data_IF_509283609162
#
_entry.id   IF_509283609162
#
_cell.length_a   1.000
_cell.length_b   1.000
_cell.length_c   1.000
_cell.angle_alpha   90.00
_cell.angle_beta   90.00
_cell.angle_gamma   90.00
#
_symmetry.space_group_name_H-M   'P 1'
#
loop_
_entity.id
_entity.type
_entity.pdbx_description
1 polymer ?
#
# COMPACT_ATOMS: atom_id res chain seq x y z
N UNK A 1 9.42 14.63 -6.20
CA UNK A 1 9.59 14.36 -5.05
C UNK A 1 9.51 12.73 -5.79
N UNK A 2 10.23 12.30 -4.77
CA UNK A 2 10.59 10.41 -4.70
C UNK A 2 9.54 9.78 -4.31
N UNK A 3 9.60 8.65 -4.61
CA UNK A 3 8.14 7.53 -3.88
C UNK A 3 8.42 6.79 -3.16
N UNK A 4 7.75 6.33 -1.84
CA UNK A 4 8.25 5.15 -1.54
C UNK A 4 7.23 3.89 -1.16
N UNK A 5 7.61 2.83 -1.10
CA UNK A 5 6.83 1.63 -1.20
C UNK A 5 6.87 0.58 -0.26
N UNK A 6 5.78 0.09 0.48
CA UNK A 6 5.71 -0.80 1.12
C UNK A 6 5.83 -2.46 1.19
N UNK A 7 6.41 -3.38 1.04
CA UNK A 7 6.70 -4.70 0.69
C UNK A 7 6.91 -5.74 1.87
N UNK A 8 5.56 -6.30 2.53
CA UNK A 8 5.34 -6.89 3.53
C UNK A 8 5.82 -8.45 2.96
N UNK A 9 6.78 -9.14 3.02
CA UNK A 9 6.77 -10.24 2.46
C UNK A 9 6.79 -11.67 3.39
N UNK A 10 7.17 -12.71 3.08
CA UNK A 10 7.97 -14.07 4.00
C UNK A 10 9.25 -14.22 3.14
N UNK A 11 9.84 -15.39 3.68
CA UNK A 11 10.53 -16.09 2.69
C UNK A 11 10.78 -16.98 1.78
N UNK A 12 9.34 -17.20 1.48
CA UNK A 12 8.68 -18.49 0.71
C UNK A 12 8.20 -17.38 -0.59
N UNK A 13 8.52 -16.20 -0.06
CA UNK A 13 7.83 -15.71 -1.41
C UNK A 13 6.81 -14.59 -1.63
N UNK A 14 5.97 -15.11 -0.35
CA UNK A 14 4.69 -14.75 -0.28
C UNK A 14 4.50 -12.82 0.21
N UNK A 15 4.07 -12.58 -0.30
CA UNK A 15 3.89 -11.24 -0.13
C UNK A 15 2.09 -10.00 -0.21
N UNK A 16 2.12 -9.16 0.17
CA UNK A 16 0.55 -8.63 -0.01
C UNK A 16 1.05 -7.68 -1.32
N UNK A 17 -0.25 -7.92 -2.65
CA UNK A 17 -0.69 -7.08 -3.58
C UNK A 17 -2.06 -6.48 -3.31
N UNK A 18 -1.80 -5.65 -3.63
CA UNK A 18 -3.39 -4.54 -3.75
C UNK A 18 -3.73 -4.09 -4.91
N UNK A 19 -5.01 -3.57 -4.79
CA UNK A 19 -5.97 -3.58 -6.21
C UNK A 19 -6.50 -1.69 -5.78
N UNK A 20 -5.76 -0.08 -6.56
CA UNK A 20 -6.64 0.62 -6.15
C UNK A 20 -7.69 0.70 -6.80
N UNK A 21 -8.85 1.17 -6.02
CA UNK A 21 -9.99 1.70 -6.48
C UNK A 21 -9.78 2.76 -7.91
N UNK A 22 -11.18 2.76 -8.40
CA UNK A 22 -11.37 3.74 -9.16
C UNK A 22 -11.16 4.99 -8.92
N UNK A 23 -12.00 5.25 -7.83
CA UNK A 23 -12.39 6.30 -6.54
C UNK A 23 -12.38 6.34 -5.69
N UNK A 24 -11.20 7.74 -4.90
CA UNK A 24 -11.24 7.87 -3.96
C UNK A 24 -12.52 8.90 -3.48
N UNK A 25 -12.91 8.29 -2.19
CA UNK A 25 -14.10 9.35 -1.10
C UNK A 25 -13.47 10.62 -0.23
N UNK A 26 -12.36 9.93 0.36
CA UNK A 26 -11.38 10.54 1.59
C UNK A 26 -10.15 9.64 1.63
N UNK A 27 -9.33 11.00 1.98
CA UNK A 27 -8.34 11.30 2.03
C UNK A 27 -7.32 11.93 3.01
N UNK A 28 -7.10 11.89 4.04
CA UNK A 28 -5.70 12.28 4.90
C UNK A 28 -4.66 12.96 3.83
N UNK A 29 -4.69 14.54 4.33
CA UNK A 29 -4.00 15.51 3.90
C UNK A 29 -3.03 16.08 5.46
N UNK A 30 -2.29 16.83 4.54
CA UNK A 30 -1.47 17.71 5.73
C UNK A 30 -2.86 19.10 6.34
N UNK A 31 -3.66 19.25 5.90
CA UNK A 31 -4.50 20.26 6.72
C UNK A 31 -6.15 19.60 7.32
N UNK A 32 -5.56 18.31 7.34
CA UNK A 32 -6.80 17.40 8.28
C UNK A 32 -7.78 16.58 7.49
N UNK A 33 -7.61 16.66 6.19
CA UNK A 33 -7.91 15.40 5.60
C UNK A 33 -9.48 15.97 4.34
N UNK A 34 -9.83 15.43 3.03
CA UNK A 34 -11.06 15.68 2.60
C UNK A 34 -12.14 14.24 2.56
N UNK A 35 -13.26 14.69 2.25
CA UNK A 35 -14.44 14.22 2.13
C UNK A 35 -15.13 14.78 0.88
N UNK A 36 -15.38 13.91 -0.09
CA UNK A 36 -16.39 14.13 -0.94
C UNK A 36 -17.23 12.97 -1.77
N UNK A 37 -19.00 13.14 -1.85
CA UNK A 37 -19.55 12.03 -1.49
C UNK A 37 -19.81 11.44 -3.36
N UNK A 38 -19.30 12.76 -4.12
CA UNK A 38 -19.09 11.98 -5.78
C UNK A 38 -17.79 11.11 -5.68
N UNK A 39 -16.58 11.22 -4.90
CA UNK A 39 -15.37 11.09 -4.73
C UNK A 39 -14.74 11.48 -6.06
N UNK A 40 -13.25 11.60 -6.19
CA UNK A 40 -12.08 11.81 -7.05
C UNK A 40 -11.68 10.36 -7.48
N UNK A 41 -11.52 10.70 -8.90
CA UNK A 41 -10.41 9.57 -9.98
C UNK A 41 -9.34 9.42 -9.58
N UNK A 42 -8.65 8.46 -8.94
CA UNK A 42 -7.62 7.92 -8.81
C UNK A 42 -6.63 8.18 -10.04
N UNK A 43 -6.28 9.10 -10.75
CA UNK A 43 -5.26 9.62 -11.69
C UNK A 43 -3.95 8.09 -12.46
N UNK A 44 -3.53 8.15 -10.16
CA UNK A 44 -2.16 7.52 -10.97
C UNK A 44 -2.27 5.86 -11.16
N UNK A 45 -3.03 5.10 -11.57
CA UNK A 45 -3.11 3.43 -10.99
C UNK A 45 -4.17 3.35 -10.89
N UNK A 46 -5.72 4.10 -10.90
CA UNK A 46 -6.95 3.73 -10.64
C UNK A 46 -7.31 2.40 -11.33
N UNK A 47 -8.07 1.73 -10.31
CA UNK A 47 -8.22 -0.04 -10.62
C UNK A 47 -7.36 -1.00 -11.07
N UNK A 48 -6.30 -0.79 -11.12
CA UNK A 48 -4.76 -0.94 -11.34
C UNK A 48 -4.23 -1.88 -10.29
N UNK A 49 -3.14 -2.73 -9.69
CA UNK A 49 -2.28 -3.50 -9.07
C UNK A 49 -0.95 -2.29 -8.46
N UNK A 50 -1.29 -1.99 -6.65
CA UNK A 50 -0.84 -1.38 -6.34
C UNK A 50 -0.25 -2.00 -5.09
N UNK A 51 1.33 -1.70 -4.67
CA UNK A 51 1.71 -2.39 -3.84
C UNK A 51 1.54 -0.70 -2.72
N UNK A 52 1.48 -1.00 -1.53
CA UNK A 52 1.29 0.40 -0.37
C UNK A 52 2.74 1.65 -0.42
N UNK A 53 2.12 2.50 -0.94
CA UNK A 53 2.74 3.70 -1.09
C UNK A 53 2.70 5.03 -1.84
N UNK A 54 3.66 5.86 -1.09
CA UNK A 54 3.24 7.25 -1.96
C UNK A 54 4.29 7.97 -1.81
N UNK A 55 4.49 9.44 -1.54
CA UNK A 55 5.01 10.13 -1.45
C UNK A 55 6.04 10.40 -0.45
N UNK A 56 7.80 10.09 -0.81
CA UNK A 56 8.46 10.33 0.58
C UNK A 56 8.50 11.88 0.89
N UNK A 57 8.08 11.92 2.30
CA UNK A 57 7.86 13.35 2.60
C UNK A 57 8.87 13.45 3.91
N UNK A 58 8.72 12.26 4.12
CA UNK A 58 10.05 12.34 5.27
C UNK A 58 11.13 11.76 4.87
N UNK A 59 12.36 12.19 5.59
CA UNK A 59 13.94 11.52 5.06
C UNK A 59 14.35 9.81 5.19
N UNK A 60 13.46 9.85 6.48
CA UNK A 60 13.87 8.30 6.45
C UNK A 60 12.92 7.44 5.69
N UNK A 61 13.29 6.74 4.79
CA UNK A 61 12.92 5.78 3.51
C UNK A 61 11.96 4.80 4.11
N UNK A 62 12.41 4.20 5.33
CA UNK A 62 11.87 2.86 6.40
C UNK A 62 10.46 3.38 6.66
N UNK A 63 10.29 4.67 7.85
CA UNK A 63 9.44 5.44 8.86
C UNK A 63 8.14 5.36 7.12
N UNK A 64 9.01 6.25 6.48
CA UNK A 64 7.69 6.62 5.24
C UNK A 64 6.91 5.46 4.03
N UNK A 65 7.64 4.21 4.06
CA UNK A 65 7.25 3.27 4.06
C UNK A 65 6.13 2.66 4.97
N UNK A 66 6.45 2.50 6.30
CA UNK A 66 5.96 1.52 7.20
C UNK A 66 4.17 2.92 7.67
N UNK A 67 4.69 4.29 7.20
CA UNK A 67 3.05 5.09 7.12
C UNK A 67 2.78 5.00 6.41
N UNK A 68 2.69 5.27 5.14
CA UNK A 68 2.03 4.78 3.53
C UNK A 68 1.42 3.07 3.63
N UNK A 69 2.05 2.10 4.24
CA UNK A 69 1.39 0.80 4.85
C UNK A 69 -0.02 1.04 5.46
N UNK A 70 0.50 1.87 6.86
CA UNK A 70 -0.17 2.12 7.65
C UNK A 70 -1.59 3.04 7.06
N UNK A 71 -1.27 4.00 6.36
CA UNK A 71 -2.23 5.04 5.87
C UNK A 71 -3.25 4.28 5.47
N UNK A 72 -2.63 3.59 3.71
CA UNK A 72 -3.26 2.90 2.47
C UNK A 72 -3.69 1.56 3.34
N UNK A 73 -3.66 1.01 4.06
CA UNK A 73 -4.19 -0.62 4.58
C UNK A 73 -5.01 -0.52 6.12
N UNK A 74 -4.83 0.93 7.01
CA UNK A 74 -5.75 0.70 8.09
C UNK A 74 -4.84 0.00 9.03
N UNK A 75 -3.71 -0.91 9.04
CA UNK A 75 -2.90 -1.56 9.81
C UNK A 75 -1.46 -1.62 10.09
N UNK A 76 -1.42 -1.53 11.30
CA UNK A 76 0.13 -1.53 11.37
C UNK A 76 1.07 -2.75 11.07
N UNK A 77 2.52 -2.64 10.40
CA UNK A 77 3.24 -3.77 10.08
C UNK A 77 3.48 -4.24 11.51
N UNK A 78 3.64 -5.80 10.88
CA UNK A 78 4.07 -6.59 12.43
C UNK A 78 5.54 -5.67 13.27
N UNK A 79 5.34 -6.43 14.48
CA UNK A 79 6.67 -6.02 15.02
C UNK A 79 8.02 -6.43 14.55
N UNK A 80 7.75 -7.72 13.74
CA UNK A 80 8.80 -8.71 13.82
C UNK A 80 9.45 -8.13 12.04
N UNK A 81 8.41 -7.17 11.27
CA UNK A 81 9.05 -6.70 9.87
C UNK A 81 9.92 -5.45 10.70
N UNK A 82 9.89 -4.91 11.30
CA UNK A 82 10.56 -3.47 12.13
C UNK A 82 12.12 -3.47 12.48
N UNK A 83 12.18 -5.02 12.32
CA UNK A 83 13.69 -5.18 13.56
C UNK A 83 14.89 -4.84 12.24
N UNK A 84 14.40 -5.91 10.84
CA UNK A 84 15.78 -5.25 9.84
C UNK A 84 15.13 -4.99 8.33
N UNK A 85 14.32 -3.60 8.66
CA UNK A 85 13.92 -3.91 6.47
C UNK A 85 15.06 -4.09 5.89
N UNK A 86 14.90 -4.00 4.59
CA UNK A 86 15.55 -3.88 3.48
C UNK A 86 15.35 -2.43 2.82
N UNK A 87 16.13 -1.80 2.82
CA UNK A 87 15.73 -0.50 1.66
C UNK A 87 16.64 -1.06 0.27
N UNK A 88 15.82 -0.54 -1.25
CA UNK A 88 16.51 -0.40 -2.56
C UNK A 88 15.95 1.03 -2.48
N UNK A 89 16.95 1.38 -3.22
CA UNK A 89 16.64 2.53 -3.80
C UNK A 89 16.87 2.61 -5.94
N UNK A 90 15.66 3.16 -6.62
CA UNK A 90 15.96 3.23 -7.97
C UNK A 90 15.79 4.35 -8.65
N UNK A 91 16.38 4.37 -9.91
CA UNK A 91 16.04 5.29 -10.75
C UNK A 91 14.56 5.37 -11.50
N UNK A 92 14.29 6.00 -12.34
CA UNK A 92 13.27 6.14 -13.12
C UNK A 92 12.69 5.12 -14.36
N UNK A 93 14.10 4.43 -14.18
CA UNK A 93 13.75 3.91 -15.05
C UNK A 93 14.12 2.10 -14.29
N UNK A 94 13.60 2.04 -12.89
CA UNK A 94 14.03 0.83 -12.46
C UNK A 94 14.87 0.14 -12.34
N UNK A 95 15.99 1.05 -12.48
CA UNK A 95 17.41 0.19 -12.01
C UNK A 95 18.07 0.48 -10.64
N UNK A 96 18.38 -0.16 -10.03
CA UNK A 96 18.91 -0.05 -8.35
C UNK A 96 20.00 1.17 -8.73
N UNK A 97 19.92 2.20 -7.79
CA UNK A 97 21.32 2.83 -7.55
C UNK A 97 21.92 2.81 -5.96
N UNK A 98 23.12 3.67 -6.22
CA UNK A 98 23.67 3.48 -4.79
C UNK A 98 22.80 4.61 -4.12
N UNK A 99 23.34 4.31 -2.58
CA UNK A 99 22.82 5.42 -1.97
C UNK A 99 23.33 6.87 -1.86
N UNK A 100 24.21 7.46 -2.73
CA UNK A 100 24.91 8.70 -3.15
C UNK A 100 23.67 9.29 -4.08
N UNK A 101 23.26 8.58 -5.23
CA UNK A 101 22.47 8.99 -6.18
C UNK A 101 21.09 9.41 -6.03
N UNK A 102 20.75 10.08 -6.37
CA UNK A 102 19.02 10.65 -6.59
C UNK A 102 18.31 9.13 -6.98
N UNK A 103 17.21 9.11 -6.94
CA UNK A 103 16.44 8.30 -7.13
C UNK A 103 14.51 8.80 -7.27
N UNK A 104 14.20 7.41 -8.04
CA UNK A 104 12.99 8.03 -8.34
C UNK A 104 12.25 7.61 -7.75
N UNK A 105 12.44 6.24 -6.80
CA UNK A 105 11.71 5.44 -5.74
C UNK A 105 12.11 4.56 -5.48
N UNK A 106 11.91 4.66 -4.00
CA UNK A 106 12.53 3.35 -3.13
C UNK A 106 11.06 2.24 -2.55
N UNK A 107 11.45 1.24 -2.26
CA UNK A 107 11.01 -0.18 -1.43
C UNK A 107 11.60 -0.19 -0.33
N UNK A 108 10.87 -0.65 0.77
CA UNK A 108 11.01 -1.32 1.84
C UNK A 108 10.50 -2.73 2.30
N UNK A 109 11.41 -3.50 1.80
CA UNK A 109 11.24 -5.08 1.73
C UNK A 109 11.05 -5.51 3.34
N UNK A 110 9.92 -5.66 4.64
CA UNK A 110 9.23 -5.73 5.50
C UNK A 110 9.63 -7.43 5.99
N UNK A 111 10.78 -8.51 6.21
CA UNK A 111 10.58 -9.71 6.22
C UNK A 111 9.76 -9.98 7.70
N UNK A 112 8.81 -10.92 7.36
CA UNK A 112 7.84 -11.52 8.31
C UNK A 112 7.63 -13.23 8.16
N UNK A 113 7.01 -13.62 9.19
CA UNK A 113 6.76 -14.88 9.04
C UNK A 113 5.45 -15.52 8.06
N UNK A 114 5.62 -16.22 7.95
CA UNK A 114 4.28 -16.83 6.77
C UNK A 114 2.90 -16.55 7.39
N UNK A 115 2.96 -16.92 8.58
CA UNK A 115 1.67 -16.73 9.73
C UNK A 115 1.77 -14.96 9.85
N UNK A 116 2.44 -14.20 9.87
CA UNK A 116 2.04 -12.92 9.64
C UNK A 116 1.80 -12.27 8.52
N UNK A 117 2.16 -13.17 7.26
CA UNK A 117 1.20 -12.59 5.93
C UNK A 117 0.21 -12.58 6.21
N UNK A 118 -0.49 -13.74 6.36
CA UNK A 118 -1.76 -14.38 6.50
C UNK A 118 -2.37 -13.31 7.12
N UNK A 119 -2.26 -13.44 8.37
CA UNK A 119 -3.03 -12.20 9.54
C UNK A 119 -3.73 -11.16 8.92
N UNK A 120 -2.18 -10.53 8.46
CA UNK A 120 -2.40 -9.08 8.10
C UNK A 120 -2.85 -9.04 6.60
N UNK A 121 -2.95 -9.88 5.85
CA UNK A 121 -4.05 -10.40 4.76
C UNK A 121 -5.43 -9.86 5.12
N UNK A 122 -5.40 -11.39 5.87
CA UNK A 122 -7.02 -11.40 6.67
C UNK A 122 -7.60 -10.11 7.16
N UNK A 123 -6.75 -9.62 8.14
CA UNK A 123 -6.93 -8.27 8.81
C UNK A 123 -7.42 -7.26 7.67
N UNK A 124 -6.97 -6.73 6.57
CA UNK A 124 -7.29 -5.68 5.58
C UNK A 124 -8.29 -6.41 4.96
N UNK A 125 -8.38 -7.51 4.76
CA UNK A 125 -9.46 -7.91 3.76
C UNK A 125 -10.84 -8.32 4.35
N UNK A 126 -10.93 -8.88 5.80
CA UNK A 126 -11.96 -9.15 6.84
C UNK A 126 -12.38 -8.19 7.57
N UNK A 127 -11.47 -6.84 7.67
CA UNK A 127 -12.25 -5.95 8.80
C UNK A 127 -11.45 -4.54 8.03
N UNK A 128 -9.87 -4.21 7.97
CA UNK A 128 -9.96 -2.97 7.78
C UNK A 128 -10.65 -2.32 6.05
N UNK A 129 -10.50 -2.80 5.03
CA UNK A 129 -11.17 -2.46 3.76
C UNK A 129 -12.74 -2.48 4.02
N UNK A 130 -13.52 -3.96 4.56
CA UNK A 130 -14.79 -3.53 4.61
C UNK A 130 -14.96 -2.17 5.80
N UNK A 131 -14.63 -2.08 6.81
CA UNK A 131 -14.86 -0.70 7.07
C UNK A 131 -14.78 0.33 6.64
N UNK A 132 -13.76 0.93 6.09
CA UNK A 132 -13.41 1.72 4.42
C UNK A 132 -14.72 1.63 3.32
N UNK A 133 -15.57 0.89 3.09
CA UNK A 133 -16.63 0.23 2.27
C UNK A 133 -17.58 1.00 3.01
N UNK A 134 -17.99 0.61 4.63
CA UNK A 134 -19.13 1.47 5.39
C UNK A 134 -18.56 2.51 5.63
N UNK A 135 -17.61 3.24 5.51
CA UNK A 135 -16.98 4.76 5.74
C UNK A 135 -17.72 5.78 4.22
N UNK A 136 -17.72 4.68 3.49
CA UNK A 136 -17.48 5.52 2.21
C UNK A 136 -19.08 5.53 1.68
N UNK A 137 -19.70 4.11 1.96
CA UNK A 137 -21.30 4.61 1.99
C UNK A 137 -21.95 6.20 2.97
N UNK A 138 -21.78 5.74 4.33
CA UNK A 138 -21.83 6.74 5.30
C UNK A 138 -21.49 8.16 4.33
N UNK A 139 -20.57 8.50 3.97
CA UNK A 139 -20.12 9.50 2.82
C UNK A 139 -21.01 10.01 1.65
N UNK A 140 -21.21 9.12 1.20
CA UNK A 140 -21.91 9.12 -0.15
C UNK A 140 -23.48 9.34 -0.01
N UNK A 141 -24.29 8.66 1.49
CA UNK A 141 -25.32 9.13 2.32
C UNK A 141 -25.12 10.30 3.34
N UNK A 142 -24.13 11.16 3.10
CA UNK A 142 -24.16 11.96 3.65
C UNK A 142 -24.44 12.08 5.34
N UNK A 143 -24.04 11.50 5.55
CA UNK A 143 -24.13 10.90 7.05
C UNK A 143 -22.75 11.27 7.35
N UNK A 144 -21.66 11.30 6.94
CA UNK A 144 -20.33 11.66 6.83
C UNK A 144 -20.12 13.03 5.60
N UNK A 145 -19.46 13.88 6.76
CA UNK A 145 -19.26 15.17 5.80
C UNK A 145 -18.42 15.73 5.44
N UNK A 146 -17.27 15.38 6.87
CA UNK A 146 -16.06 15.89 6.79
C UNK A 146 -15.23 14.86 6.77
N UNK A 147 -14.22 14.49 7.05
CA UNK A 147 -13.12 13.78 7.04
C UNK A 147 -13.44 13.89 8.82
N UNK A 148 -13.06 15.16 9.40
CA UNK A 148 -13.17 14.73 11.13
C UNK A 148 -13.78 14.07 11.88
N UNK A 149 -14.99 13.80 11.12
CA UNK A 149 -16.04 13.25 11.43
C UNK A 149 -15.83 11.50 11.13
N UNK A 150 -15.00 10.78 10.58
CA UNK A 150 -15.15 9.42 10.18
C UNK A 150 -14.56 9.12 11.48
N UNK A 151 -13.73 9.62 12.33
CA UNK A 151 -13.15 9.00 13.47
C UNK A 151 -14.07 8.46 14.51
N UNK A 152 -15.06 9.83 14.60
CA UNK A 152 -16.23 9.80 15.46
C UNK A 152 -17.67 8.56 14.58
N UNK A 153 -17.73 8.80 13.58
CA UNK A 153 -18.65 7.30 12.87
C UNK A 153 -17.69 6.37 13.23
N UNK A 154 -16.48 6.16 13.42
CA UNK A 154 -15.89 4.65 13.57
C UNK A 154 -15.99 3.95 14.60
N UNK A 155 -15.69 5.07 15.68
CA UNK A 155 -15.97 4.34 17.15
C UNK A 155 -17.47 4.30 17.31
N UNK A 156 -18.53 4.93 16.83
CA UNK A 156 -19.98 4.97 17.05
C UNK A 156 -20.62 3.45 16.59
N UNK A 157 -19.55 2.62 15.72
CA UNK A 157 -19.83 1.51 14.71
C UNK A 157 -18.72 0.36 15.11
N UNK A 158 -18.25 0.84 16.75
CA UNK A 158 -17.22 -0.13 16.79
C UNK A 158 -16.14 -0.64 15.66
N UNK A 159 -16.00 -0.22 14.90
CA UNK A 159 -15.00 -0.08 14.07
C UNK A 159 -13.05 -0.11 14.42
N UNK A 160 -12.70 -0.67 14.77
CA UNK A 160 -11.34 -1.13 15.11
C UNK A 160 -9.83 -0.69 13.92
N UNK A 161 -9.94 -0.47 13.10
CA UNK A 161 -9.24 -0.41 12.34
C UNK A 161 -9.94 0.15 10.53
N UNK A 162 -9.47 0.72 9.60
CA UNK A 162 -9.34 1.33 8.38
C UNK A 162 -8.76 2.49 8.00
N UNK A 163 -8.36 2.35 6.79
CA UNK A 163 -7.51 3.08 5.68
C UNK A 163 -7.82 4.81 5.75
N UNK A 164 -6.77 5.10 6.42
CA UNK A 164 -6.86 7.08 6.79
C UNK A 164 -6.83 7.39 5.30
N UNK A 165 -6.64 6.68 4.05
CA UNK A 165 -7.13 7.20 2.41
C UNK A 165 -7.52 5.70 2.17
N UNK A 166 -9.02 6.14 1.22
CA UNK A 166 -9.20 4.92 0.77
C UNK A 166 -9.16 4.45 -0.31
N UNK A 167 -7.62 4.61 -1.09
CA UNK A 167 -7.00 4.36 -2.37
C UNK A 167 -7.52 2.94 -2.59
N UNK A 168 -7.37 1.85 -1.71
CA UNK A 168 -7.17 0.26 -1.51
C UNK A 168 -8.94 -0.50 -1.94
N UNK A 169 -8.99 -1.20 -2.73
CA UNK A 169 -10.06 -1.69 -2.92
C UNK A 169 -10.04 -3.20 -2.56
N UNK A 170 -9.20 -3.92 -2.93
CA UNK A 170 -8.70 -5.36 -2.51
C UNK A 170 -7.35 -5.79 -1.81
N UNK A 171 -6.88 -6.69 -1.37
CA UNK A 171 -5.58 -7.04 -1.26
C UNK A 171 -5.76 -8.42 -1.43
N UNK A 172 -4.59 -8.89 -1.81
CA UNK A 172 -4.07 -10.67 -2.17
C UNK A 172 -3.18 -11.15 -1.41
N UNK A 173 -2.86 -12.27 -1.30
CA UNK A 173 -1.50 -12.94 -1.10
C UNK A 173 -1.20 -13.46 -2.26
N UNK A 174 -0.24 -12.97 -2.77
CA UNK A 174 0.59 -13.27 -3.90
C UNK A 174 2.31 -13.72 -3.96
N UNK A 175 2.56 -14.63 -4.74
CA UNK A 175 3.60 -15.05 -4.42
C UNK A 175 4.45 -14.82 -5.86
N UNK A 176 5.89 -14.62 -5.59
CA UNK A 176 7.05 -14.59 -6.70
C UNK A 176 7.29 -15.20 -7.13
N UNK A 177 7.18 -16.77 -6.73
CA UNK A 177 7.69 -17.88 -7.81
C UNK A 177 6.69 -18.77 -8.32
N UNK A 178 4.93 -18.18 -7.48
CA UNK A 178 3.43 -18.80 -8.06
C UNK A 178 3.86 -18.59 -9.62
N UNK A 179 3.26 -19.21 -10.61
CA UNK A 179 3.68 -18.87 -12.76
C UNK A 179 2.54 -18.07 -12.73
N UNK A 180 1.42 -18.13 -12.22
CA UNK A 180 0.26 -17.24 -12.39
C UNK A 180 0.15 -15.65 -11.74
N UNK A 181 1.05 -15.49 -10.85
CA UNK A 181 1.14 -14.15 -9.86
C UNK A 181 2.40 -13.41 -10.75
N UNK A 182 3.25 -14.53 -10.97
CA UNK A 182 4.66 -13.97 -11.69
C UNK A 182 3.87 -13.63 -12.94
N UNK A 183 3.00 -14.04 -13.62
CA UNK A 183 2.76 -13.69 -15.14
C UNK A 183 2.15 -12.87 -15.24
N UNK A 184 1.39 -12.55 -14.26
CA UNK A 184 0.65 -10.81 -13.81
C UNK A 184 1.46 -9.83 -13.66
N UNK A 185 2.80 -10.08 -12.44
CA UNK A 185 3.81 -9.26 -12.71
C UNK A 185 4.45 -8.78 -13.61
N UNK A 186 4.82 -9.56 -14.53
CA UNK A 186 5.52 -9.38 -15.66
C UNK A 186 4.86 -8.79 -16.53
N UNK A 187 3.62 -8.94 -16.56
CA UNK A 187 2.60 -8.28 -17.05
C UNK A 187 2.51 -6.60 -16.92
N UNK A 188 2.90 -6.01 -16.35
CA UNK A 188 3.26 -4.84 -15.61
C UNK A 188 4.21 -4.09 -15.91
N UNK A 189 5.30 -5.19 -16.57
CA UNK A 189 6.75 -4.52 -17.14
C UNK A 189 6.47 -3.44 -18.45
N UNK A 190 7.07 -2.24 -17.99
CA UNK A 190 7.11 -0.78 -19.07
C UNK A 190 5.51 -0.57 -19.15
N UNK A 191 4.76 -1.14 -18.06
CA UNK A 191 3.69 -0.08 -17.81
C UNK A 191 3.62 1.18 -17.61
N UNK A 192 3.00 2.80 -17.77
CA UNK A 192 3.65 3.64 -17.26
C UNK A 192 2.54 4.03 -16.00
N UNK A 193 1.90 3.38 -15.66
CA UNK A 193 1.20 3.68 -14.19
C UNK A 193 1.73 2.83 -13.30
N UNK A 194 1.87 1.33 -13.56
CA UNK A 194 2.51 0.44 -12.75
C UNK A 194 3.62 0.15 -12.84
N UNK A 195 4.72 -0.25 -13.71
CA UNK A 195 5.80 -0.71 -14.29
C UNK A 195 7.01 -0.73 -13.43
N UNK A 196 7.06 0.32 -12.44
CA UNK A 196 7.67 0.32 -11.35
C UNK A 196 7.82 -0.74 -10.25
N UNK A 197 6.31 -1.11 -10.09
CA UNK A 197 6.35 -2.74 -9.24
C UNK A 197 6.87 -4.01 -9.61
N UNK A 198 6.99 -3.78 -10.61
CA UNK A 198 7.64 -5.18 -11.69
C UNK A 198 9.20 -4.94 -11.03
N UNK A 199 9.91 -3.83 -10.88
CA UNK A 199 11.01 -3.90 -10.76
C UNK A 199 11.68 -3.96 -8.86
N UNK A 200 10.59 -3.75 -8.22
CA UNK A 200 10.65 -3.88 -6.84
C UNK A 200 10.11 -5.03 -6.86
N UNK A 201 9.34 -5.93 -7.30
CA UNK A 201 9.40 -7.00 -7.14
C UNK A 201 9.96 -8.34 -7.87
N UNK A 202 10.76 -8.18 -9.04
CA UNK A 202 11.82 -8.83 -9.37
C UNK A 202 13.19 -8.47 -8.50
N UNK A 203 13.50 -7.35 -7.86
CA UNK A 203 14.24 -7.01 -6.88
C UNK A 203 13.62 -8.42 -5.97
N UNK A 204 12.93 -8.25 -5.26
CA UNK A 204 12.08 -8.93 -4.41
C UNK A 204 12.87 -10.62 -4.55
N UNK A 205 12.45 -11.06 -5.65
CA UNK A 205 12.54 -12.53 -6.32
C UNK A 205 13.86 -12.95 -6.58
N UNK A 206 14.71 -11.38 -7.09
CA UNK A 206 16.04 -12.31 -7.58
C UNK A 206 17.17 -11.80 -6.52
N UNK A 207 16.97 -11.16 -5.69
CA UNK A 207 18.50 -10.22 -4.86
C UNK A 207 17.49 -10.24 -3.20
N UNK A 208 16.65 -10.75 -2.63
CA UNK A 208 16.77 -10.59 -1.73
C UNK A 208 16.35 -12.16 -0.96
N UNK A 209 14.98 -12.83 -1.76
CA UNK A 209 14.84 -14.44 -1.60
C UNK A 209 16.04 -15.48 -2.51
N UNK A 210 17.00 -14.92 -3.02
CA UNK A 210 17.94 -16.00 -3.30
C UNK A 210 18.52 -16.44 -2.36
#
# INVERSE_FOLDING_TARGET
MASVYAVLHDENGAFLMAQKRAREYYVHTAYGGRVDKDGWPLTNGGGRYALPGGALDEADIEKGAAREFFEETGLTLPVSALRNPRVVKFDGSGQVVSANKNFAFAAVYFKVSEEDVIVTENNISEFALPNSKRIVVAIESREIKAYSEIQAYARKHGMVAWPADNELDWVWRWNVYDGNDWNAIRGMRGDPQIGWYYSVLEYLRDHILR
#
